data_IF_852494329993
#
_entry.id   IF_852494329993
#
_cell.length_a   1.000
_cell.length_b   1.000
_cell.length_c   1.000
_cell.angle_alpha   90.00
_cell.angle_beta   90.00
_cell.angle_gamma   90.00
#
_symmetry.space_group_name_H-M   'P 1'
#
loop_
_entity.id
_entity.type
_entity.pdbx_description
1 polymer ?
#
# COMPACT_ATOMS: atom_id res chain seq x y z
N UNK A 1 0.33 7.06 -1.72
CA UNK A 1 1.50 7.62 -0.60
C UNK A 1 0.14 7.97 0.46
N UNK A 2 -0.60 8.85 -0.27
CA UNK A 2 -1.75 9.71 0.78
C UNK A 2 -2.23 8.67 1.84
N UNK A 3 -2.63 7.60 1.55
CA UNK A 3 -3.79 7.11 1.75
C UNK A 3 -3.08 5.82 2.78
N UNK A 4 -2.05 5.77 2.53
CA UNK A 4 -0.73 5.04 3.62
C UNK A 4 -0.37 5.87 4.45
N UNK A 5 -0.30 6.90 4.27
CA UNK A 5 0.33 7.77 5.48
C UNK A 5 -1.23 7.78 6.22
N UNK A 6 -2.38 8.07 5.54
CA UNK A 6 -3.73 8.34 6.90
C UNK A 6 -4.00 6.70 7.60
N UNK A 7 -3.65 5.44 6.77
CA UNK A 7 -3.49 4.56 7.81
C UNK A 7 -2.28 4.19 8.90
N UNK A 8 -1.36 4.68 8.51
CA UNK A 8 -0.49 4.89 9.86
C UNK A 8 -0.94 5.94 10.90
N UNK A 9 -1.12 6.82 10.42
CA UNK A 9 -1.64 8.14 11.63
C UNK A 9 -3.01 7.49 11.82
N UNK A 10 -4.18 6.62 11.78
CA UNK A 10 -4.97 5.90 12.63
C UNK A 10 -4.46 4.97 13.45
N UNK A 11 -3.47 4.05 12.90
CA UNK A 11 -2.62 3.62 13.83
C UNK A 11 -2.03 4.12 15.29
N UNK A 12 -1.32 5.69 15.15
CA UNK A 12 -0.98 6.35 15.78
C UNK A 12 -2.28 6.56 17.20
N UNK A 13 -3.23 7.27 16.13
CA UNK A 13 -4.91 7.06 17.24
C UNK A 13 -4.69 6.31 17.82
N UNK A 14 -4.99 4.84 17.18
CA UNK A 14 -5.02 3.53 18.07
C UNK A 14 -4.47 3.13 19.29
N UNK A 15 -2.97 3.31 18.89
CA UNK A 15 -1.80 3.37 20.18
C UNK A 15 -2.12 4.13 20.93
N UNK A 16 -2.42 5.05 20.91
CA UNK A 16 -3.10 6.48 21.79
C UNK A 16 -4.17 6.06 22.62
N UNK A 17 -5.02 5.09 22.12
CA UNK A 17 -6.40 5.02 22.59
C UNK A 17 -5.93 3.82 23.72
N UNK A 18 -5.09 2.61 23.00
CA UNK A 18 -4.79 1.11 23.50
C UNK A 18 -3.90 0.75 24.45
N UNK A 19 -2.66 1.70 24.09
CA UNK A 19 -1.28 1.14 24.27
C UNK A 19 -0.58 2.24 25.72
N UNK A 20 0.30 1.51 25.98
CA UNK A 20 0.65 2.55 27.41
C UNK A 20 2.56 2.86 26.62
N UNK A 21 2.85 2.71 25.62
CA UNK A 21 4.35 3.50 25.39
C UNK A 21 4.61 4.80 25.96
N UNK A 22 5.69 5.05 26.16
CA UNK A 22 6.41 6.27 26.45
C UNK A 22 5.49 7.34 25.44
N UNK A 23 5.71 7.08 23.99
CA UNK A 23 5.56 8.27 23.31
C UNK A 23 3.77 8.21 23.29
N UNK A 24 2.90 7.20 23.91
CA UNK A 24 2.09 7.72 24.45
C UNK A 24 1.39 8.55 25.46
N UNK A 25 2.15 7.74 26.52
CA UNK A 25 2.32 9.03 27.68
C UNK A 25 2.26 10.02 27.76
N UNK A 26 3.58 10.13 26.77
CA UNK A 26 4.40 11.88 26.73
C UNK A 26 3.21 12.73 26.08
N UNK A 27 2.48 11.96 25.16
CA UNK A 27 1.34 12.72 24.47
C UNK A 27 -0.15 13.12 25.14
N UNK A 28 -0.31 12.01 26.27
CA UNK A 28 -1.11 12.49 27.12
C UNK A 28 -0.98 12.89 28.31
N UNK A 29 0.60 13.27 28.61
CA UNK A 29 0.96 14.65 29.36
C UNK A 29 1.13 15.75 29.05
N UNK A 30 1.37 15.54 27.88
CA UNK A 30 1.86 17.15 26.68
C UNK A 30 0.85 17.83 25.83
N UNK A 31 0.24 16.82 24.79
CA UNK A 31 -0.78 17.39 24.52
C UNK A 31 -1.81 17.30 24.72
N UNK A 32 -2.54 15.92 25.52
CA UNK A 32 -3.87 16.11 25.60
C UNK A 32 -4.10 16.50 27.12
N UNK A 33 -3.31 16.58 28.03
CA UNK A 33 -3.12 16.97 29.24
C UNK A 33 -4.53 16.33 30.15
N UNK A 34 -5.06 17.51 30.46
CA UNK A 34 -6.99 17.46 31.61
C UNK A 34 -8.03 17.02 30.46
N UNK A 35 -7.41 17.20 29.08
CA UNK A 35 -9.03 17.17 28.44
C UNK A 35 -9.18 16.07 27.77
N UNK A 36 -10.50 15.50 26.88
CA UNK A 36 -10.71 14.41 26.20
C UNK A 36 -9.97 14.63 24.90
N UNK A 37 -8.90 13.60 24.27
CA UNK A 37 -8.69 13.44 22.39
C UNK A 37 -9.50 13.51 21.65
N UNK A 38 -11.16 13.23 22.02
CA UNK A 38 -12.42 13.11 21.32
C UNK A 38 -12.25 15.45 21.14
N UNK A 39 -12.25 16.04 21.97
CA UNK A 39 -12.62 17.19 22.23
C UNK A 39 -11.28 17.95 21.80
N UNK A 40 -10.43 17.79 21.59
CA UNK A 40 -9.03 18.79 21.31
C UNK A 40 -9.15 19.85 20.24
N UNK A 41 -9.08 21.15 20.01
CA UNK A 41 -8.99 21.65 19.04
C UNK A 41 -7.75 21.93 17.59
N UNK A 42 -8.39 21.48 16.40
CA UNK A 42 -7.12 21.37 15.63
C UNK A 42 -6.87 22.58 15.26
N UNK A 43 -6.83 23.46 15.58
CA UNK A 43 -6.36 25.41 15.50
C UNK A 43 -5.60 25.22 16.47
N UNK A 44 -4.30 26.58 16.06
CA UNK A 44 -3.72 26.72 16.99
C UNK A 44 -2.37 26.31 16.86
N UNK A 45 -0.83 26.80 17.49
CA UNK A 45 0.39 26.71 17.61
C UNK A 45 0.22 25.14 18.02
N UNK A 46 0.38 24.36 16.74
CA UNK A 46 0.30 22.24 16.80
C UNK A 46 1.30 22.11 16.06
N UNK A 47 2.27 21.08 16.42
CA UNK A 47 2.95 20.19 15.03
C UNK A 47 2.21 19.90 13.84
N UNK A 48 2.93 20.00 12.86
CA UNK A 48 1.84 19.25 11.48
C UNK A 48 1.60 18.20 11.73
N UNK A 49 2.14 17.20 11.98
CA UNK A 49 2.11 15.21 12.48
C UNK A 49 0.83 15.81 13.72
N UNK A 50 0.55 16.46 14.69
CA UNK A 50 -0.30 15.95 15.92
C UNK A 50 -1.36 16.48 15.04
N UNK A 51 -1.83 17.96 14.04
CA UNK A 51 -2.41 18.44 13.32
C UNK A 51 -3.67 17.04 12.38
N UNK A 52 -2.53 16.47 11.95
CA UNK A 52 -2.76 15.57 11.19
C UNK A 52 -3.52 14.56 11.94
N UNK A 53 -3.07 13.93 13.22
CA UNK A 53 -3.60 13.33 13.73
C UNK A 53 -4.97 13.34 14.34
N UNK A 54 -5.21 14.79 14.53
CA UNK A 54 -6.63 15.10 15.22
C UNK A 54 -7.77 14.98 14.06
N UNK A 55 -7.12 15.51 12.86
CA UNK A 55 -8.01 15.58 11.80
C UNK A 55 -8.41 14.08 11.17
N UNK A 56 -7.94 12.92 11.73
CA UNK A 56 -8.50 11.69 11.30
C UNK A 56 -9.29 11.26 12.43
N UNK A 57 -9.55 12.16 13.23
CA UNK A 57 -10.43 11.12 14.63
C UNK A 57 -11.84 10.84 13.98
N UNK A 58 -12.56 11.95 12.96
CA UNK A 58 -13.99 11.38 12.66
C UNK A 58 -13.67 9.98 12.10
N UNK A 59 -12.57 9.90 10.83
CA UNK A 59 -12.32 9.04 10.25
C UNK A 59 -12.39 7.44 11.65
N UNK A 60 -11.56 7.78 12.58
CA UNK A 60 -11.49 7.10 13.85
C UNK A 60 -13.00 6.42 14.14
N UNK A 61 -13.57 7.05 14.36
CA UNK A 61 -14.46 7.06 15.04
C UNK A 61 -15.89 6.54 14.55
N UNK A 62 -15.81 5.98 12.95
CA UNK A 62 -16.43 5.06 12.03
C UNK A 62 -15.95 4.02 12.61
N UNK A 63 -14.90 3.81 13.29
CA UNK A 63 -14.85 2.38 13.32
C UNK A 63 -13.99 1.93 14.23
N UNK A 64 -13.86 2.73 15.21
CA UNK A 64 -14.03 2.20 16.36
C UNK A 64 -15.08 1.69 17.30
N UNK A 65 -14.91 0.50 18.07
CA UNK A 65 -15.82 -0.10 18.64
C UNK A 65 -15.51 -0.32 20.18
N UNK A 66 -16.19 0.76 21.23
CA UNK A 66 -16.22 0.44 22.43
C UNK A 66 -16.94 -0.45 23.27
N UNK A 67 -16.13 -1.17 24.14
CA UNK A 67 -17.28 -2.16 24.57
C UNK A 67 -16.48 -1.80 26.31
N UNK A 68 -18.02 -1.18 26.85
CA UNK A 68 -17.82 -0.67 28.15
C UNK A 68 -17.42 -2.02 29.23
N UNK A 69 -17.17 -2.05 30.08
CA UNK A 69 -16.72 -3.46 30.60
C UNK A 69 -16.43 -3.01 32.50
N UNK A 70 -16.11 -3.76 33.38
CA UNK A 70 -15.77 -3.61 34.54
C UNK A 70 -14.98 -3.14 34.91
N UNK A 71 -13.75 -2.52 33.84
CA UNK A 71 -12.62 -2.29 34.76
C UNK A 71 -13.00 -0.72 34.01
N UNK A 72 -12.69 0.77 35.29
CA UNK A 72 -13.80 1.65 34.67
C UNK A 72 -12.15 2.84 34.13
N UNK A 73 -11.93 2.70 32.49
CA UNK A 73 -11.31 3.14 32.23
C UNK A 73 -11.69 4.40 31.27
N UNK A 74 -13.21 3.90 30.68
CA UNK A 74 -13.69 5.17 29.59
C UNK A 74 -14.16 6.18 30.36
N UNK A 75 -14.11 7.48 30.00
CA UNK A 75 -14.85 8.95 29.99
C UNK A 75 -16.39 8.56 29.92
N UNK A 76 -17.23 8.61 31.34
CA UNK A 76 -18.37 8.95 30.59
C UNK A 76 -19.36 10.17 29.82
N UNK A 77 -18.60 10.96 29.52
CA UNK A 77 -18.95 11.95 28.62
C UNK A 77 -17.98 13.18 27.55
N UNK A 78 -16.94 11.99 27.46
CA UNK A 78 -16.02 12.77 26.42
C UNK A 78 -15.74 10.95 25.86
N UNK A 79 -15.79 9.85 26.13
CA UNK A 79 -15.38 8.86 25.27
C UNK A 79 -16.09 8.39 24.48
N UNK A 80 -16.33 7.37 23.25
CA UNK A 80 -17.33 7.78 22.12
C UNK A 80 -18.00 6.45 22.47
N UNK A 81 -18.42 5.88 23.27
CA UNK A 81 -18.87 4.63 23.84
C UNK A 81 -20.46 5.07 23.43
N UNK A 82 -21.08 5.85 23.87
CA UNK A 82 -22.60 6.45 23.24
C UNK A 82 -22.07 5.96 22.15
N UNK A 83 -22.78 5.14 21.29
CA UNK A 83 -22.93 4.68 19.95
C UNK A 83 -22.42 5.18 18.89
N UNK A 84 -21.11 5.12 19.32
CA UNK A 84 -19.55 5.64 18.87
C UNK A 84 -19.25 7.30 18.90
N UNK A 85 -20.43 7.73 19.82
CA UNK A 85 -19.97 9.12 20.24
C UNK A 85 -19.99 9.78 21.34
N UNK A 86 -19.38 10.61 21.90
CA UNK A 86 -19.15 11.18 22.82
C UNK A 86 -20.41 11.62 23.80
N UNK A 87 -21.42 11.79 24.76
CA UNK A 87 -22.47 11.83 25.18
C UNK A 87 -22.06 13.56 25.09
N UNK A 88 -21.03 14.40 25.54
CA UNK A 88 -20.94 15.82 25.26
C UNK A 88 -21.01 16.02 24.24
N UNK A 89 -20.72 15.35 23.07
CA UNK A 89 -21.21 16.30 21.72
C UNK A 89 -22.23 15.66 21.45
N UNK A 90 -23.01 15.06 21.57
CA UNK A 90 -24.92 14.57 21.65
C UNK A 90 -25.24 15.73 22.13
N UNK A 91 -25.41 15.58 22.83
CA UNK A 91 -25.59 16.36 24.13
C UNK A 91 -25.33 18.15 24.82
N UNK A 92 -24.28 18.33 24.21
CA UNK A 92 -23.76 19.27 24.47
C UNK A 92 -23.34 19.49 26.07
N UNK A 93 -22.68 20.67 26.83
CA UNK A 93 -22.23 20.30 28.12
C UNK A 93 -23.56 20.77 29.49
N UNK A 94 -24.78 21.02 28.60
CA UNK A 94 -25.39 21.39 30.04
C UNK A 94 -26.00 20.04 30.73
N UNK A 95 -25.60 18.86 29.85
CA UNK A 95 -26.87 17.33 30.09
C UNK A 95 -25.40 16.73 31.43
N UNK A 96 -24.31 17.79 31.30
CA UNK A 96 -23.36 16.92 32.88
C UNK A 96 -23.50 18.05 33.60
N UNK A 97 -24.02 19.31 33.90
CA UNK A 97 -24.25 20.02 34.90
C UNK A 97 -25.77 19.45 35.19
N UNK A 98 -26.82 19.56 34.44
CA UNK A 98 -28.25 18.85 34.94
C UNK A 98 -28.19 17.57 35.42
N UNK A 99 -27.02 16.32 35.06
CA UNK A 99 -26.75 15.53 36.22
C UNK A 99 -26.45 15.47 37.40
N UNK A 100 -26.02 16.50 37.42
CA UNK A 100 -24.95 16.63 39.03
C UNK A 100 -24.05 15.80 38.77
N UNK A 101 -23.64 14.82 37.94
CA UNK A 101 -21.92 13.80 37.97
C UNK A 101 -20.77 14.90 37.01
N UNK A 102 -19.83 14.55 38.12
CA UNK A 102 -18.48 15.93 37.42
C UNK A 102 -18.23 14.93 36.30
N UNK A 103 -17.81 16.49 35.55
CA UNK A 103 -17.05 15.88 34.16
C UNK A 103 -15.88 14.76 33.84
N UNK A 104 -15.03 15.15 34.60
CA UNK A 104 -14.26 13.85 35.13
C UNK A 104 -14.49 12.13 35.43
N UNK A 105 -16.09 11.90 35.41
CA UNK A 105 -16.37 11.10 36.29
C UNK A 105 -16.33 10.01 34.49
N UNK A 106 -16.15 8.60 35.25
CA UNK A 106 -16.08 7.44 33.77
C UNK A 106 -17.59 6.71 34.21
N UNK A 107 -17.43 5.71 33.25
CA UNK A 107 -18.67 5.13 32.82
C UNK A 107 -19.21 4.21 33.81
N UNK A 108 -18.62 3.33 34.53
CA UNK A 108 -18.68 2.86 36.24
C UNK A 108 -19.86 3.54 36.92
N UNK A 109 -19.76 5.00 37.09
CA UNK A 109 -20.79 5.50 37.68
C UNK A 109 -22.27 5.52 37.21
N UNK A 110 -22.62 5.12 36.35
CA UNK A 110 -24.08 5.09 36.07
C UNK A 110 -24.53 3.59 35.50
N UNK A 111 -23.68 2.32 35.96
CA UNK A 111 -23.24 0.96 36.09
C UNK A 111 -23.87 0.27 37.21
N UNK A 112 -24.95 -0.05 37.74
CA UNK A 112 -25.37 -0.62 38.78
C UNK A 112 -25.81 -2.03 38.47
N UNK A 113 -25.36 -3.34 39.36
CA UNK A 113 -26.29 -4.69 38.85
C UNK A 113 -26.33 -4.68 37.38
N UNK A 114 -25.00 -4.55 36.80
CA UNK A 114 -24.96 -4.76 35.21
C UNK A 114 -26.32 -4.18 34.47
N UNK A 115 -26.77 -3.41 34.95
CA UNK A 115 -27.75 -2.35 34.21
C UNK A 115 -27.67 -0.70 34.46
N UNK A 116 -27.77 0.27 33.26
CA UNK A 116 -27.74 1.40 33.00
C UNK A 116 -28.69 2.21 33.74
N UNK A 117 -28.15 3.14 34.93
CA UNK A 117 -28.75 3.66 36.19
C UNK A 117 -28.33 5.57 36.30
N UNK A 118 -29.25 6.21 34.77
CA UNK A 118 -28.80 7.16 34.80
C UNK A 118 -30.24 8.08 36.13
N UNK A 119 -29.71 9.43 36.10
CA UNK A 119 -30.71 10.15 36.88
C UNK A 119 -31.58 10.80 36.16
N UNK A 120 -33.14 10.44 36.27
CA UNK A 120 -34.33 11.04 35.48
C UNK A 120 -34.33 12.63 35.92
N UNK A 121 -33.53 13.17 35.88
CA UNK A 121 -33.43 14.62 36.53
C UNK A 121 -34.09 15.72 35.10
N UNK A 122 -33.48 15.30 34.18
CA UNK A 122 -34.10 15.90 32.96
C UNK A 122 -34.39 15.25 31.94
N UNK A 123 -35.32 15.89 31.18
CA UNK A 123 -35.12 15.13 29.11
C UNK A 123 -34.10 14.49 28.74
N UNK A 124 -33.21 15.12 28.55
CA UNK A 124 -31.99 14.59 28.38
C UNK A 124 -31.56 13.54 28.85
N UNK A 125 -31.37 13.05 30.15
CA UNK A 125 -30.85 11.94 30.58
C UNK A 125 -31.98 10.94 30.73
N UNK A 126 -33.18 11.51 30.78
CA UNK A 126 -34.27 10.01 30.12
C UNK A 126 -34.08 9.43 28.89
N UNK A 127 -33.98 10.61 27.76
CA UNK A 127 -33.48 9.94 26.74
C UNK A 127 -32.16 9.15 26.65
N UNK A 128 -31.15 9.65 27.16
CA UNK A 128 -29.72 8.98 27.60
C UNK A 128 -30.36 7.48 28.03
N UNK A 129 -31.04 7.40 29.28
CA UNK A 129 -31.54 5.84 30.11
C UNK A 129 -32.18 5.27 29.15
N UNK A 130 -32.58 5.43 28.28
CA UNK A 130 -33.22 4.76 27.08
C UNK A 130 -32.69 3.90 26.23
N UNK A 131 -31.48 5.43 25.67
CA UNK A 131 -30.75 4.71 24.59
C UNK A 131 -29.04 4.20 24.63
N UNK A 132 -29.24 3.71 25.91
CA UNK A 132 -28.33 3.09 26.64
C UNK A 132 -28.60 1.73 26.99
N UNK A 133 -29.68 1.51 26.57
CA UNK A 133 -30.56 0.04 27.33
C UNK A 133 -29.89 -1.25 26.13
N UNK A 134 -29.80 -0.42 24.64
CA UNK A 134 -29.23 -1.57 23.74
C UNK A 134 -27.52 -1.39 23.47
N UNK A 135 -26.85 -0.99 24.46
CA UNK A 135 -25.22 -1.21 24.77
C UNK A 135 -25.33 -2.17 25.47
N UNK A 136 -24.73 -3.49 25.18
CA UNK A 136 -23.97 -4.56 26.12
C UNK A 136 -22.92 -3.49 26.95
N UNK A 137 -23.22 -4.03 28.79
CA UNK A 137 -22.34 -4.31 29.72
C UNK A 137 -21.73 -5.84 29.74
N UNK A 138 -20.15 -5.55 29.49
CA UNK A 138 -19.60 -6.75 28.97
C UNK A 138 -19.20 -7.16 30.90
N UNK A 139 -19.16 -8.76 31.09
CA UNK A 139 -18.81 -8.71 32.33
C UNK A 139 -16.63 -8.92 32.48
N UNK A 140 -16.44 -8.62 31.11
CA UNK A 140 -14.96 -8.54 31.06
C UNK A 140 -13.95 -7.15 31.13
N UNK A 141 -13.14 -6.59 31.02
CA UNK A 141 -13.04 -5.20 31.12
C UNK A 141 -12.79 -4.29 29.84
N UNK A 142 -12.73 -3.32 29.83
CA UNK A 142 -12.82 -2.02 29.54
C UNK A 142 -12.22 -2.61 27.48
N UNK A 143 -12.78 -2.42 26.79
CA UNK A 143 -12.31 -2.71 25.48
C UNK A 143 -12.60 -1.99 24.14
N UNK A 144 -11.72 -1.75 23.06
CA UNK A 144 -12.10 -0.78 21.93
C UNK A 144 -10.92 -2.00 21.08
N UNK A 145 -11.99 -1.71 20.13
CA UNK A 145 -12.31 -2.73 19.25
C UNK A 145 -11.80 -1.85 17.45
N UNK A 146 -11.63 -2.73 16.55
CA UNK A 146 -11.69 -1.91 14.70
C UNK A 146 -12.55 -2.40 14.37
N UNK A 147 -13.66 -1.71 13.75
CA UNK A 147 -14.36 -2.47 12.42
C UNK A 147 -15.78 -3.56 13.72
N UNK A 148 -15.38 -4.33 14.23
CA UNK A 148 -16.18 -5.14 14.95
C UNK A 148 -15.40 -5.86 15.89
N UNK A 149 -16.46 -6.41 17.00
CA UNK A 149 -15.99 -6.81 18.49
C UNK A 149 -15.06 -7.95 18.07
N UNK A 150 -14.10 -7.78 19.16
CA UNK A 150 -12.82 -9.13 18.87
C UNK A 150 -11.94 -8.67 17.50
N UNK A 151 -12.50 -7.97 16.48
CA UNK A 151 -11.13 -7.47 15.73
C UNK A 151 -9.81 -6.69 16.39
N UNK A 152 -8.77 -6.66 16.07
CA UNK A 152 -7.55 -5.58 16.35
C UNK A 152 -7.61 -4.71 15.31
N UNK A 153 -6.74 -3.59 15.99
CA UNK A 153 -6.29 -2.99 14.79
C UNK A 153 -5.28 -3.32 13.66
N UNK A 154 -5.43 -3.54 12.36
CA UNK A 154 -4.87 -4.03 10.97
C UNK A 154 -4.34 -2.56 10.19
N UNK A 155 -3.48 -2.00 10.15
CA UNK A 155 -2.90 -0.84 9.09
C UNK A 155 -3.41 -1.44 8.11
N UNK A 156 -3.39 -2.51 7.71
CA UNK A 156 -3.84 -3.41 6.49
C UNK A 156 -5.25 -2.90 5.81
N UNK A 157 -6.17 -2.90 6.89
CA UNK A 157 -7.70 -2.89 7.17
C UNK A 157 -7.80 -1.49 7.28
N UNK A 158 -6.91 -0.71 7.83
CA UNK A 158 -7.24 0.61 7.70
C UNK A 158 -7.06 1.47 6.89
N UNK A 159 -6.26 0.42 6.08
CA UNK A 159 -5.67 1.29 4.53
C UNK A 159 -6.62 1.13 3.69
N UNK A 160 -7.48 -0.34 3.43
CA UNK A 160 -8.33 -0.64 2.11
C UNK A 160 -9.08 -0.04 2.66
N UNK A 161 -9.90 0.51 4.24
CA UNK A 161 -11.09 1.53 4.01
C UNK A 161 -10.53 3.29 3.22
N UNK A 162 -9.41 3.32 3.76
CA UNK A 162 -9.32 4.85 3.47
C UNK A 162 -8.74 4.88 2.19
N UNK A 163 -8.24 4.21 1.33
CA UNK A 163 -7.95 3.99 -0.17
C UNK A 163 -9.39 4.10 -0.97
N UNK A 164 -9.04 4.82 -2.23
CA UNK A 164 -10.05 4.32 -3.37
C UNK A 164 -9.91 3.32 -3.66
N UNK A 165 -10.27 2.56 -4.05
CA UNK A 165 -9.98 1.44 -4.80
C UNK A 165 -9.92 1.58 -6.18
N UNK A 166 -9.45 0.61 -6.70
CA UNK A 166 -9.51 0.53 -8.49
C UNK A 166 -9.16 -0.41 -8.84
N UNK A 167 -9.96 -1.62 -10.03
CA UNK A 167 -10.01 -2.61 -10.25
C UNK A 167 -8.92 -3.15 -10.80
N UNK A 168 -8.26 -4.18 -9.86
CA UNK A 168 -7.21 -5.07 -10.40
C UNK A 168 -6.45 -5.13 -12.02
N UNK A 169 -5.65 -4.64 -12.55
CA UNK A 169 -4.99 -4.55 -13.99
C UNK A 169 -4.38 -5.82 -14.24
N UNK A 170 -4.65 -5.76 -15.10
CA UNK A 170 -4.21 -7.39 -16.18
C UNK A 170 -2.62 -7.58 -15.75
N UNK A 171 -2.29 -6.91 -15.92
CA UNK A 171 -0.74 -6.88 -16.08
C UNK A 171 -0.05 -7.09 -14.71
N UNK A 172 -0.90 -6.94 -13.60
CA UNK A 172 -0.48 -7.06 -12.21
C UNK A 172 0.47 -7.99 -11.84
N UNK A 173 0.57 -9.40 -12.56
CA UNK A 173 1.36 -10.48 -12.03
C UNK A 173 2.26 -10.85 -12.99
N UNK A 174 2.13 -9.98 -14.11
CA UNK A 174 3.72 -9.50 -15.01
C UNK A 174 4.65 -8.73 -14.12
N UNK A 175 4.63 -7.75 -13.91
CA UNK A 175 5.41 -7.23 -12.66
C UNK A 175 5.28 -7.71 -11.36
N UNK A 176 4.35 -7.83 -10.41
CA UNK A 176 4.59 -7.76 -9.44
C UNK A 176 4.09 -9.34 -9.06
N UNK A 177 5.27 -10.45 -9.18
CA UNK A 177 5.26 -11.70 -8.66
C UNK A 177 6.32 -12.12 -7.73
N UNK A 178 6.05 -13.20 -6.81
CA UNK A 178 7.27 -12.78 -5.86
C UNK A 178 8.59 -13.60 -6.21
N UNK A 179 8.86 -13.64 -7.51
CA UNK A 179 10.20 -14.14 -8.13
C UNK A 179 10.86 -12.86 -8.45
N UNK A 180 10.38 -12.26 -8.68
CA UNK A 180 10.59 -10.56 -9.38
C UNK A 180 11.80 -10.04 -9.00
N UNK A 181 12.74 -9.05 -9.99
CA UNK A 181 13.96 -8.94 -9.64
C UNK A 181 13.27 -7.35 -9.21
N UNK A 182 13.60 -6.84 -7.87
CA UNK A 182 12.78 -5.19 -7.52
C UNK A 182 12.57 -4.16 -8.63
N UNK A 183 14.07 -4.01 -9.24
CA UNK A 183 14.91 -2.83 -9.80
C UNK A 183 14.13 -3.07 -11.06
N UNK A 184 14.20 -4.18 -11.36
CA UNK A 184 13.12 -4.64 -12.81
C UNK A 184 11.50 -5.01 -13.03
N UNK A 185 11.33 -4.96 -11.80
CA UNK A 185 9.94 -5.23 -12.17
C UNK A 185 9.48 -3.21 -11.64
N UNK A 186 10.49 -2.87 -10.81
CA UNK A 186 9.55 -1.01 -10.93
C UNK A 186 10.46 -0.50 -12.00
N UNK A 187 11.52 -0.87 -12.92
CA UNK A 187 11.10 -0.36 -14.59
C UNK A 187 10.09 -0.51 -15.35
N UNK A 188 10.01 -1.90 -15.54
CA UNK A 188 8.98 -2.33 -16.17
C UNK A 188 7.75 -1.88 -15.73
N UNK A 189 6.88 -1.69 -13.98
CA UNK A 189 5.88 -0.84 -13.91
C UNK A 189 6.03 0.74 -14.71
N UNK A 190 7.35 1.10 -14.50
CA UNK A 190 6.84 2.78 -15.13
C UNK A 190 7.21 2.79 -16.61
N UNK A 191 7.49 1.86 -17.26
CA UNK A 191 7.43 1.43 -18.42
C UNK A 191 6.02 1.05 -19.08
N UNK A 192 5.30 0.07 -18.11
CA UNK A 192 3.74 -0.28 -18.62
C UNK A 192 3.19 0.84 -18.33
N UNK A 193 3.09 2.06 -17.03
CA UNK A 193 2.38 3.57 -16.88
C UNK A 193 3.00 4.49 -17.98
N UNK A 194 4.06 4.28 -18.37
CA UNK A 194 4.76 5.42 -19.71
C UNK A 194 5.23 6.64 -18.69
N UNK A 195 5.83 6.34 -17.60
CA UNK A 195 6.10 6.94 -16.33
C UNK A 195 7.76 7.34 -16.78
N UNK A 196 8.00 6.95 -17.96
CA UNK A 196 9.61 7.34 -18.17
C UNK A 196 9.87 8.50 -18.65
N UNK A 197 10.65 8.94 -18.70
CA UNK A 197 11.53 10.33 -19.06
C UNK A 197 11.95 10.27 -20.54
N UNK A 198 11.21 10.03 -21.11
CA UNK A 198 11.45 9.71 -22.69
C UNK A 198 12.08 11.19 -23.49
N UNK A 199 12.85 11.00 -24.45
CA UNK A 199 13.05 12.42 -24.92
C UNK A 199 12.17 13.04 -25.78
N UNK A 200 10.70 12.67 -26.15
CA UNK A 200 9.62 13.32 -26.63
C UNK A 200 9.05 13.64 -25.09
N UNK A 201 9.06 13.53 -24.13
CA UNK A 201 8.20 14.26 -23.08
C UNK A 201 9.29 15.03 -22.46
N UNK A 202 10.41 15.00 -22.62
CA UNK A 202 11.82 15.99 -22.32
C UNK A 202 10.95 17.19 -22.92
N UNK A 203 11.24 16.53 -24.42
CA UNK A 203 11.43 17.97 -25.74
C UNK A 203 10.08 19.05 -25.37
N UNK A 204 8.80 17.91 -25.00
CA UNK A 204 7.39 18.44 -25.06
C UNK A 204 7.37 19.70 -23.68
N UNK A 205 8.35 19.08 -22.30
CA UNK A 205 8.62 20.07 -21.42
C UNK A 205 9.74 21.23 -21.71
N UNK A 206 10.14 21.53 -22.56
CA UNK A 206 11.20 22.41 -23.13
C UNK A 206 12.99 22.33 -22.88
N UNK A 207 12.91 20.90 -22.11
CA UNK A 207 14.31 20.09 -21.52
C UNK A 207 15.17 20.26 -22.38
N UNK A 208 15.09 19.53 -23.63
CA UNK A 208 16.17 19.44 -24.67
C UNK A 208 15.87 19.81 -26.21
N UNK A 209 16.09 20.13 -27.03
CA UNK A 209 15.94 20.78 -28.26
C UNK A 209 15.63 19.44 -29.48
N UNK A 210 15.50 18.43 -29.13
CA UNK A 210 15.52 17.46 -30.32
C UNK A 210 14.92 16.14 -29.26
N UNK A 211 13.98 15.37 -29.73
CA UNK A 211 13.72 14.01 -29.28
C UNK A 211 14.01 12.74 -29.74
N UNK A 212 15.20 13.10 -30.79
CA UNK A 212 15.97 11.82 -31.87
C UNK A 212 16.78 10.90 -30.82
N UNK A 213 16.44 9.73 -31.54
CA UNK A 213 16.65 8.32 -30.68
C UNK A 213 17.90 8.27 -30.23
N UNK A 214 18.47 7.81 -28.95
CA UNK A 214 19.69 7.80 -28.51
C UNK A 214 20.60 6.56 -29.07
N UNK A 215 19.50 5.79 -29.73
CA UNK A 215 20.07 4.41 -30.48
C UNK A 215 20.73 4.57 -32.24
N UNK A 216 20.68 6.19 -32.36
CA UNK A 216 20.98 6.55 -33.26
C UNK A 216 20.00 6.02 -34.43
N UNK A 217 18.95 5.77 -34.71
CA UNK A 217 18.13 5.17 -35.63
C UNK A 217 17.61 5.73 -37.16
N UNK A 218 17.52 6.84 -36.72
CA UNK A 218 16.91 8.12 -37.18
C UNK A 218 15.68 8.48 -36.90
N UNK A 219 15.02 7.77 -36.28
CA UNK A 219 13.05 8.23 -35.79
C UNK A 219 13.87 9.22 -34.42
N UNK A 220 12.44 9.57 -33.65
CA UNK A 220 11.99 9.86 -32.27
C UNK A 220 12.18 9.33 -31.33
N UNK A 221 12.47 9.34 -30.25
CA UNK A 221 12.48 8.40 -29.22
C UNK A 221 11.26 8.48 -28.27
N UNK A 222 10.01 7.78 -28.01
CA UNK A 222 8.49 7.89 -27.54
C UNK A 222 9.12 6.46 -27.04
N UNK A 223 8.17 6.54 -25.99
CA UNK A 223 7.92 5.04 -25.41
C UNK A 223 7.93 3.79 -25.68
N UNK A 224 7.16 3.92 -26.92
CA UNK A 224 6.15 2.64 -27.89
C UNK A 224 7.68 2.67 -28.61
N UNK A 225 8.49 3.89 -29.20
CA UNK A 225 10.01 3.20 -30.23
C UNK A 225 10.90 2.65 -28.71
N UNK A 226 10.93 2.96 -28.10
CA UNK A 226 12.35 3.16 -26.66
C UNK A 226 12.15 1.21 -26.61
N UNK A 227 10.59 0.77 -26.19
CA UNK A 227 10.56 -0.25 -26.11
C UNK A 227 9.69 -1.15 -27.40
N UNK A 228 10.57 -1.32 -27.98
CA UNK A 228 11.12 -2.61 -29.32
C UNK A 228 10.46 -2.01 -30.85
N UNK A 229 10.01 -0.87 -30.99
CA UNK A 229 10.24 -0.63 -32.26
C UNK A 229 11.51 -0.05 -33.09
N UNK A 230 12.69 0.24 -32.20
CA UNK A 230 13.67 0.84 -32.09
C UNK A 230 14.55 -0.31 -32.72
N UNK A 231 15.26 -0.27 -34.13
CA UNK A 231 15.94 -1.65 -34.60
C UNK A 231 16.90 -1.87 -33.48
N UNK A 232 17.87 -1.26 -32.77
CA UNK A 232 18.39 -2.05 -31.91
C UNK A 232 17.94 -2.70 -30.69
N UNK A 233 16.45 -1.88 -30.10
CA UNK A 233 15.78 -2.51 -29.06
C UNK A 233 14.91 -3.92 -29.76
N UNK A 234 14.75 -3.54 -30.52
CA UNK A 234 14.00 -4.63 -31.24
C UNK A 234 14.97 -6.01 -31.77
N UNK A 235 16.02 -5.98 -31.64
CA UNK A 235 17.09 -6.96 -31.85
C UNK A 235 17.47 -7.58 -30.70
N UNK A 236 17.43 -7.13 -29.62
CA UNK A 236 17.44 -7.33 -28.33
C UNK A 236 16.53 -8.05 -27.45
N UNK A 237 15.35 -7.58 -28.07
CA UNK A 237 14.31 -8.49 -27.20
C UNK A 237 13.73 -9.80 -28.66
N UNK A 238 14.36 -9.92 -29.78
CA UNK A 238 14.20 -11.06 -30.86
C UNK A 238 15.20 -12.22 -30.04
N UNK A 239 15.80 -11.64 -29.83
CA UNK A 239 17.33 -12.83 -29.23
C UNK A 239 16.67 -13.02 -27.77
N UNK A 240 15.97 -12.56 -26.90
CA UNK A 240 15.56 -12.96 -25.92
C UNK A 240 13.94 -13.99 -25.87
N UNK A 241 13.46 -13.29 -27.15
CA UNK A 241 12.40 -14.51 -27.14
C UNK A 241 13.04 -15.66 -27.82
N UNK A 242 13.60 -15.53 -28.51
CA UNK A 242 14.25 -16.78 -29.04
C UNK A 242 15.01 -17.73 -28.35
N UNK A 243 15.62 -17.27 -27.11
CA UNK A 243 16.18 -17.57 -25.84
C UNK A 243 14.74 -18.41 -24.87
N UNK A 244 13.53 -18.08 -25.15
CA UNK A 244 12.66 -18.27 -24.05
C UNK A 244 11.21 -19.53 -25.19
N UNK A 245 12.20 -20.16 -26.05
CA UNK A 245 11.82 -20.97 -27.50
C UNK A 245 10.10 -19.92 -27.90
N UNK A 246 10.51 -18.56 -28.22
CA UNK A 246 8.99 -18.58 -28.47
C UNK A 246 9.49 -17.67 -30.03
N UNK A 247 9.32 -18.56 -30.86
CA UNK A 247 9.02 -18.19 -32.65
C UNK A 247 8.13 -17.05 -32.86
N UNK A 248 7.99 -15.74 -32.71
CA UNK A 248 6.97 -14.61 -33.79
C UNK A 248 8.19 -13.43 -33.95
N UNK A 249 7.41 -12.63 -34.53
CA UNK A 249 7.99 -11.03 -34.91
C UNK A 249 7.62 -10.50 -33.41
N UNK A 250 8.77 -9.21 -33.23
CA UNK A 250 8.46 -8.64 -32.57
C UNK A 250 7.31 -7.83 -32.52
N UNK A 251 5.97 -7.81 -31.53
CA UNK A 251 5.40 -6.86 -31.32
C UNK A 251 5.41 -5.34 -31.13
N UNK A 252 4.16 -4.45 -31.60
CA UNK A 252 4.49 -3.10 -30.39
C UNK A 252 4.39 -3.07 -28.88
N UNK A 253 4.79 -2.09 -28.44
CA UNK A 253 4.77 -2.16 -27.11
C UNK A 253 3.23 -2.82 -25.92
N UNK A 254 2.62 -1.99 -26.50
CA UNK A 254 1.15 -2.35 -26.13
C UNK A 254 0.72 -3.59 -26.85
N UNK A 255 1.15 -4.15 -27.54
CA UNK A 255 0.48 -5.87 -27.91
C UNK A 255 1.83 -6.91 -27.39
N UNK A 256 2.85 -6.44 -26.85
CA UNK A 256 3.58 -6.99 -26.00
C UNK A 256 3.62 -7.76 -24.54
N UNK A 257 2.78 -6.26 -24.18
CA UNK A 257 2.25 -6.77 -22.84
C UNK A 257 1.01 -7.36 -22.83
N UNK A 258 0.37 -6.74 -23.68
CA UNK A 258 -0.78 -7.80 -23.27
C UNK A 258 -0.79 -9.52 -23.91
N UNK A 259 0.18 -9.46 -24.88
CA UNK A 259 0.49 -11.13 -25.58
C UNK A 259 1.56 -11.76 -24.08
N UNK A 260 2.57 -10.98 -23.30
CA UNK A 260 3.08 -11.70 -22.20
C UNK A 260 2.16 -11.48 -20.59
N UNK A 261 1.13 -10.94 -20.90
CA UNK A 261 0.22 -10.45 -19.61
C UNK A 261 -0.27 -12.13 -20.33
N UNK A 262 -1.21 -12.40 -21.33
CA UNK A 262 -2.03 -13.41 -21.11
C UNK A 262 -1.55 -15.03 -21.56
N UNK A 263 -0.06 -14.95 -22.34
CA UNK A 263 0.73 -15.95 -22.37
C UNK A 263 1.33 -16.45 -21.17
N UNK A 264 1.90 -15.79 -19.91
CA UNK A 264 2.43 -15.90 -18.69
C UNK A 264 1.38 -15.90 -17.73
N UNK A 265 0.61 -15.86 -17.13
CA UNK A 265 -0.45 -16.68 -16.08
C UNK A 265 0.05 -17.68 -15.55
N UNK A 266 0.48 -17.51 -13.92
CA UNK A 266 0.82 -18.87 -13.02
C UNK A 266 1.93 -18.43 -12.44
N UNK A 267 2.54 -19.09 -12.00
CA UNK A 267 4.15 -19.64 -11.81
C UNK A 267 4.86 -20.93 -11.98
N UNK A 268 4.41 -21.54 -12.97
CA UNK A 268 5.36 -22.91 -13.76
C UNK A 268 6.86 -21.88 -14.23
N UNK A 269 7.58 -22.70 -14.44
CA UNK A 269 8.86 -22.31 -14.44
C UNK A 269 8.88 -21.16 -15.81
N UNK A 270 8.64 -21.65 -16.90
CA UNK A 270 8.70 -21.23 -18.41
C UNK A 270 8.09 -19.69 -17.77
N UNK A 271 6.80 -19.86 -17.17
CA UNK A 271 5.87 -17.99 -16.96
C UNK A 271 6.76 -17.40 -16.57
N UNK A 272 7.64 -17.72 -14.77
CA UNK A 272 8.64 -17.27 -14.12
C UNK A 272 9.57 -16.68 -15.09
N UNK A 273 10.46 -17.37 -15.58
CA UNK A 273 11.62 -16.98 -16.95
C UNK A 273 10.83 -16.18 -17.73
N UNK A 274 10.11 -16.39 -18.96
CA UNK A 274 9.61 -15.23 -19.09
C UNK A 274 9.31 -13.90 -18.48
N UNK A 275 8.55 -13.50 -17.73
CA UNK A 275 8.02 -12.56 -16.96
C UNK A 275 9.36 -11.85 -16.50
N UNK A 276 10.35 -12.73 -16.09
CA UNK A 276 12.11 -11.95 -15.64
C UNK A 276 12.36 -11.48 -16.74
N UNK A 277 12.70 -12.44 -17.61
CA UNK A 277 13.11 -12.12 -19.01
C UNK A 277 12.78 -10.51 -19.74
N UNK A 278 11.32 -10.31 -19.60
CA UNK A 278 10.95 -9.41 -20.13
C UNK A 278 11.51 -7.93 -19.28
N UNK A 279 11.05 -8.26 -18.21
CA UNK A 279 11.29 -7.16 -16.75
C UNK A 279 13.21 -6.74 -17.14
N UNK A 280 13.98 -7.70 -17.26
CA UNK A 280 15.27 -7.63 -17.47
C UNK A 280 15.56 -6.84 -19.05
N UNK A 281 14.79 -7.13 -19.86
CA UNK A 281 15.16 -6.64 -21.22
C UNK A 281 14.24 -5.09 -20.91
N UNK A 282 13.28 -4.79 -20.45
CA UNK A 282 12.99 -3.52 -20.24
C UNK A 282 13.90 -2.73 -19.73
N UNK A 283 14.58 -3.15 -18.56
CA UNK A 283 15.92 -2.53 -17.35
C UNK A 283 16.78 -2.29 -18.20
N UNK A 284 16.90 -3.66 -18.88
CA UNK A 284 18.57 -2.96 -19.62
C UNK A 284 18.38 -2.35 -20.59
N UNK A 285 17.60 -2.17 -21.58
CA UNK A 285 17.11 -1.29 -22.75
C UNK A 285 17.21 0.27 -21.77
N UNK A 286 16.46 0.75 -20.71
CA UNK A 286 16.20 1.71 -19.92
C UNK A 286 18.01 2.29 -19.42
N UNK A 287 18.58 1.88 -18.83
CA UNK A 287 19.88 1.53 -18.91
C UNK A 287 20.33 1.67 -19.73
N UNK A 288 21.00 1.15 -20.92
CA UNK A 288 21.51 1.50 -21.96
C UNK A 288 21.34 2.95 -22.30
N UNK A 289 19.88 3.20 -22.69
CA UNK A 289 20.01 4.89 -22.87
C UNK A 289 20.13 5.44 -22.21
N UNK A 290 20.14 5.25 -20.87
CA UNK A 290 20.56 6.28 -19.76
C UNK A 290 22.47 6.25 -20.06
N UNK A 291 22.88 5.20 -20.19
CA UNK A 291 24.80 5.63 -20.87
C UNK A 291 25.02 5.70 -21.74
N UNK A 292 23.91 6.20 -22.84
CA UNK A 292 24.11 6.44 -24.07
C UNK A 292 24.04 7.91 -24.04
N UNK A 293 22.90 8.79 -22.88
CA UNK A 293 22.79 9.95 -22.61
C UNK A 293 23.58 10.60 -21.65
N UNK A 294 24.41 9.97 -20.48
CA UNK A 294 24.91 10.76 -19.89
C UNK A 294 26.32 10.29 -19.72
N UNK A 295 26.96 9.29 -20.50
CA UNK A 295 28.38 8.40 -20.08
C UNK A 295 28.71 8.60 -22.32
N UNK A 296 27.94 8.82 -23.10
CA UNK A 296 28.22 8.49 -24.10
C UNK A 296 29.14 6.83 -24.75
N UNK A 297 28.53 6.39 -23.84
CA UNK A 297 29.03 4.67 -24.13
C UNK A 297 27.76 3.82 -24.53
N UNK A 298 28.26 2.70 -25.40
CA UNK A 298 27.53 2.33 -26.55
C UNK A 298 28.11 0.68 -26.09
N UNK A 299 26.87 -0.11 -25.59
CA UNK A 299 26.98 -0.93 -25.93
C UNK A 299 26.31 -2.04 -26.99
N UNK A 300 26.62 -3.06 -27.66
CA UNK A 300 26.24 -3.95 -28.37
C UNK A 300 24.87 -4.47 -28.19
N UNK A 301 23.73 -5.05 -28.79
CA UNK A 301 22.69 -5.86 -28.45
C UNK A 301 23.40 -6.78 -27.74
N UNK A 302 24.39 -7.88 -28.36
CA UNK A 302 24.63 -9.01 -27.82
C UNK A 302 25.28 -9.27 -25.88
N UNK A 303 25.84 -7.64 -25.76
CA UNK A 303 26.35 -7.34 -24.57
C UNK A 303 25.18 -7.22 -23.55
N UNK A 304 24.01 -6.61 -24.37
CA UNK A 304 23.00 -6.54 -23.19
C UNK A 304 21.82 -7.62 -23.16
N UNK A 305 22.08 -8.41 -24.25
CA UNK A 305 21.22 -9.90 -24.17
C UNK A 305 22.28 -10.79 -22.57
N UNK A 306 24.13 -10.70 -22.53
CA UNK A 306 24.32 -11.53 -21.91
C UNK A 306 23.82 -10.82 -20.71
N UNK A 307 23.82 -9.61 -20.47
CA UNK A 307 23.62 -9.02 -19.40
C UNK A 307 22.56 -9.44 -18.36
N UNK A 308 21.27 -9.86 -19.37
CA UNK A 308 19.90 -10.08 -19.06
C UNK A 308 19.87 -11.25 -19.10
N UNK A 309 21.18 -12.35 -19.27
CA UNK A 309 20.95 -13.60 -19.58
C UNK A 309 21.27 -13.88 -17.82
N UNK A 310 22.53 -13.32 -17.54
CA UNK A 310 23.34 -12.75 -16.03
C UNK A 310 22.38 -12.89 -15.21
N UNK A 311 21.13 -11.31 -14.97
CA UNK A 311 20.25 -11.63 -13.95
C UNK A 311 19.20 -12.22 -13.71
N UNK A 312 18.76 -12.93 -14.79
CA UNK A 312 17.56 -14.10 -15.37
C UNK A 312 18.19 -15.17 -14.63
N UNK A 313 18.94 -15.72 -14.65
CA UNK A 313 19.83 -16.79 -14.77
C UNK A 313 20.13 -16.91 -13.24
N UNK A 314 21.03 -16.30 -12.66
CA UNK A 314 21.07 -15.97 -10.80
C UNK A 314 20.20 -16.15 -10.08
N UNK A 315 18.99 -15.32 -10.75
CA UNK A 315 17.65 -15.17 -10.11
C UNK A 315 16.86 -16.61 -10.38
N UNK A 316 17.11 -17.20 -11.03
CA UNK A 316 16.40 -18.65 -11.35
C UNK A 316 17.40 -19.79 -10.28
N UNK A 317 17.97 -19.74 -10.13
CA UNK A 317 18.95 -20.49 -9.56
C UNK A 317 18.60 -20.40 -7.97
N UNK A 318 19.17 -19.00 -7.61
CA UNK A 318 18.01 -18.93 -6.12
C UNK A 318 16.95 -19.60 -5.64
N UNK A 319 16.14 -20.42 -6.66
CA UNK A 319 15.06 -20.81 -6.47
C UNK A 319 15.18 -22.22 -6.11
N UNK A 320 16.24 -22.88 -6.43
CA UNK A 320 16.47 -24.43 -6.02
C UNK A 320 15.40 -25.21 -6.88
N UNK A 321 15.22 -24.61 -7.91
CA UNK A 321 14.47 -25.48 -9.01
C UNK A 321 14.71 -26.58 -9.39
N UNK A 322 14.30 -27.83 -9.06
CA UNK A 322 14.89 -29.33 -9.49
C UNK A 322 14.43 -29.52 -10.75
N UNK A 323 15.44 -29.38 -11.65
CA UNK A 323 15.22 -29.25 -12.97
C UNK A 323 14.95 -31.05 -13.75
N UNK A 324 15.61 -31.85 -12.84
CA UNK A 324 15.25 -32.81 -13.31
C UNK A 324 14.22 -34.02 -13.09
N UNK A 325 13.11 -32.96 -12.77
CA UNK A 325 11.60 -33.40 -12.63
C UNK A 325 10.87 -32.70 -13.78
N UNK A 326 11.54 -31.94 -14.59
CA UNK A 326 10.89 -31.10 -15.52
C UNK A 326 11.14 -31.82 -16.77
N UNK A 327 9.69 -31.89 -17.47
CA UNK A 327 9.57 -32.08 -19.09
C UNK A 327 10.58 -31.37 -20.17
N UNK A 328 10.65 -32.38 -20.70
CA UNK A 328 12.58 -32.21 -21.70
C UNK A 328 12.00 -30.40 -22.16
N UNK A 329 10.67 -29.98 -22.57
CA UNK A 329 10.65 -28.77 -23.05
C UNK A 329 11.63 -27.69 -22.07
N UNK A 330 11.14 -27.81 -20.75
CA UNK A 330 11.98 -27.28 -19.69
C UNK A 330 12.89 -26.98 -19.70
N UNK A 331 13.96 -28.24 -20.09
CA UNK A 331 15.18 -28.54 -19.96
C UNK A 331 16.18 -27.86 -20.63
N UNK A 332 15.11 -27.91 -22.00
CA UNK A 332 15.89 -26.53 -23.37
C UNK A 332 15.67 -25.34 -22.97
N UNK A 333 15.10 -25.01 -22.35
CA UNK A 333 14.55 -23.31 -21.36
C UNK A 333 16.17 -23.24 -20.60
N UNK A 334 16.05 -24.01 -19.90
CA UNK A 334 17.04 -23.89 -18.54
C UNK A 334 18.39 -23.86 -19.20
N UNK A 335 18.68 -24.32 -20.14
CA UNK A 335 20.12 -24.41 -20.72
C UNK A 335 20.27 -23.47 -21.49
N UNK A 336 19.16 -22.86 -22.24
CA UNK A 336 19.62 -21.42 -23.07
C UNK A 336 19.55 -20.37 -22.35
N UNK A 337 19.38 -20.45 -20.95
CA UNK A 337 19.33 -19.42 -19.94
C UNK A 337 20.68 -19.47 -19.21
N UNK A 338 21.70 -20.74 -19.54
CA UNK A 338 22.91 -21.15 -18.44
C UNK A 338 22.12 -21.31 -17.11
N UNK A 339 21.11 -22.02 -16.99
CA UNK A 339 20.33 -22.44 -15.64
C UNK A 339 20.93 -23.87 -15.99
N UNK A 340 22.16 -24.58 -15.29
CA UNK A 340 22.29 -25.76 -14.91
C UNK A 340 21.82 -26.38 -13.70
N UNK A 341 21.25 -27.51 -13.64
CA UNK A 341 21.00 -27.76 -12.18
C UNK A 341 22.62 -28.71 -11.42
N UNK A 342 22.27 -28.36 -10.74
CA UNK A 342 23.52 -28.10 -9.33
C UNK A 342 23.24 -29.84 -9.32
N UNK A 343 24.70 -30.58 -9.85
CA UNK A 343 23.72 -31.78 -9.67
C UNK A 343 23.95 -32.30 -8.19
#
# INVERSE_FOLDING_TARGET
MKAWNRALLLKLIWNLLTEHSLWVQWCKQHLIRKHSFWNLPTTGSISWAWRQILHLRNIALCHLVYICGREDKFSLWHDPWFHGRSISTVYGHRVINDSGIADSVRVQAVIANDHWCWLATSPDLIEIQYRVQDIPISTSTDRIFWGSVGQPFLTKKAWELVRESAPPVRWVNLVWHSSRISKHAFCLWLAILGAHRTRDKLLTLGLIHSACCLFNCGENESEHHLFFECPYTRQIWSMVLSKCNIRRSVLTWPQEIQWMTDHTRGNKFPKVLRKLALAATVYHVWMERNRRAFKNSFLPPTAIVFKIQCDVASKMVGKEINLDRLDEHYHSLGISWGITGTV
#
